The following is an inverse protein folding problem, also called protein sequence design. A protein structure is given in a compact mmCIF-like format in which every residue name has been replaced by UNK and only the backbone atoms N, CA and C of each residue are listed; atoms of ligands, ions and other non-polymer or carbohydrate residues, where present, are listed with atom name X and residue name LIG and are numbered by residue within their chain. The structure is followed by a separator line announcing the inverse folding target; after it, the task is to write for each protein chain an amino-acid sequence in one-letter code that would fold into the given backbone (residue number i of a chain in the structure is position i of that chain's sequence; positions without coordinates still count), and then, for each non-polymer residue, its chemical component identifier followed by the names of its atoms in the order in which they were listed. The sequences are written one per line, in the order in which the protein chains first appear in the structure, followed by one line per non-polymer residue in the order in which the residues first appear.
data_IF_525365553384
#
_entry.id   IF_525365553384
#
_cell.length_a   1.000
_cell.length_b   1.000
_cell.length_c   1.000
_cell.angle_alpha   90.00
_cell.angle_beta   90.00
_cell.angle_gamma   90.00
#
_symmetry.space_group_name_H-M   'P 1'
#
loop_
_entity.id
_entity.type
_entity.pdbx_description
1 polymer ?
#
# COMPACT_ATOMS: atom_id res chain seq x y z
N UNK A 1 -7.08 -10.11 -17.99
CA UNK A 1 -6.65 -9.06 -17.76
C UNK A 1 -6.16 -8.34 -17.17
N UNK A 2 -5.11 -7.48 -17.14
CA UNK A 2 -4.59 -6.91 -15.77
C UNK A 2 -4.68 -5.58 -16.03
N UNK A 3 -5.06 -5.40 -14.22
CA UNK A 3 -5.79 -3.76 -14.18
C UNK A 3 -4.53 -3.43 -13.39
N UNK A 4 -3.65 -1.82 -13.61
CA UNK A 4 -2.90 -1.45 -12.74
C UNK A 4 -3.55 0.11 -11.85
N UNK A 5 -3.51 0.05 -10.46
CA UNK A 5 -3.99 1.23 -10.05
C UNK A 5 -2.78 1.71 -9.02
N UNK A 6 -2.82 2.60 -9.65
CA UNK A 6 -1.54 3.97 -8.99
C UNK A 6 -2.44 4.09 -7.84
N UNK A 7 -1.64 3.49 -6.62
CA UNK A 7 -1.39 4.00 -4.76
C UNK A 7 -1.06 5.71 -4.81
N UNK A 8 -0.62 6.10 -5.34
CA UNK A 8 0.03 7.07 -4.99
C UNK A 8 1.93 7.04 -4.73
N UNK A 9 2.38 7.77 -4.43
CA UNK A 9 3.69 7.65 -4.50
C UNK A 9 4.35 6.75 -5.31
N UNK A 10 4.87 5.71 -4.83
CA UNK A 10 5.71 4.26 -5.30
C UNK A 10 4.72 3.77 -5.00
N UNK A 11 3.59 3.11 -4.52
CA UNK A 11 2.49 2.32 -4.66
C UNK A 11 1.82 1.87 -5.61
N UNK A 12 1.44 0.88 -6.30
CA UNK A 12 0.72 -0.15 -6.99
C UNK A 12 0.01 -1.22 -6.48
N UNK A 13 -1.62 -1.11 -7.31
CA UNK A 13 -2.40 -2.21 -6.95
C UNK A 13 -2.32 -3.30 -8.07
N UNK A 14 -1.87 -3.96 -8.32
CA UNK A 14 -1.98 -4.95 -9.45
C UNK A 14 -3.03 -6.25 -9.47
N UNK A 15 -4.15 -6.15 -10.19
CA UNK A 15 -5.28 -6.98 -10.62
C UNK A 15 -5.09 -7.96 -11.45
N UNK A 16 -4.85 -9.07 -11.81
CA UNK A 16 -4.52 -10.09 -12.46
C UNK A 16 -5.94 -11.46 -12.45
N UNK A 17 -6.89 -11.57 -13.02
CA UNK A 17 -8.02 -12.15 -12.67
C UNK A 17 -8.59 -11.49 -11.12
N UNK A 18 -8.52 -13.11 -10.11
CA UNK A 18 -8.67 -12.86 -9.13
C UNK A 18 -8.04 -12.06 -7.97
N UNK A 19 -6.45 -12.71 -8.48
CA UNK A 19 -5.44 -12.52 -8.21
C UNK A 19 -4.79 -10.69 -7.47
N UNK A 20 -4.82 -10.46 -6.58
CA UNK A 20 -4.30 -9.08 -6.37
C UNK A 20 -3.24 -8.65 -5.54
N UNK A 21 -2.01 -8.62 -6.47
CA UNK A 21 -0.61 -7.52 -5.71
C UNK A 21 -0.51 -6.17 -5.28
N UNK A 22 -0.30 -6.06 -3.83
CA UNK A 22 0.16 -4.50 -3.91
C UNK A 22 1.47 -4.45 -3.76
N UNK A 23 2.02 -3.43 -3.99
CA UNK A 23 3.71 -2.81 -3.62
C UNK A 23 3.43 -1.39 -3.18
N UNK A 24 4.18 -1.14 -2.08
CA UNK A 24 4.46 -0.35 -1.58
C UNK A 24 3.15 0.66 -1.45
N UNK A 25 2.66 0.51 -0.34
CA UNK A 25 1.28 1.22 -0.52
C UNK A 25 1.52 2.10 1.00
N UNK A 26 1.76 3.10 0.93
CA UNK A 26 1.64 4.50 1.71
C UNK A 26 0.79 5.12 1.81
N UNK A 27 -0.05 4.31 2.80
CA UNK A 27 -1.83 4.88 3.20
C UNK A 27 -1.62 6.02 4.34
N UNK A 28 -0.91 5.78 5.02
CA UNK A 28 -0.65 7.00 5.86
C UNK A 28 -0.01 7.94 6.13
N UNK A 29 0.17 8.87 6.58
CA UNK A 29 0.80 10.10 6.66
C UNK A 29 1.98 10.37 7.59
N UNK A 30 2.51 9.09 7.70
CA UNK A 30 3.66 8.68 8.63
C UNK A 30 4.90 9.89 8.07
N UNK A 31 5.19 9.80 6.94
CA UNK A 31 6.31 10.68 6.59
C UNK A 31 5.74 12.66 6.94
N UNK A 32 4.62 12.89 6.69
CA UNK A 32 4.38 14.14 6.88
C UNK A 32 4.62 14.08 8.31
N UNK A 33 3.94 12.91 9.37
CA UNK A 33 3.75 13.46 11.12
C UNK A 33 5.56 13.37 11.41
N UNK A 34 6.57 13.02 10.68
CA UNK A 34 7.76 12.47 10.99
C UNK A 34 8.97 13.76 10.50
N UNK A 35 8.76 14.06 9.16
CA UNK A 35 9.47 14.66 8.52
C UNK A 35 8.67 15.91 7.65
N UNK A 36 7.28 16.17 8.19
CA UNK A 36 6.49 17.13 7.43
C UNK A 36 6.59 17.32 6.01
N UNK A 37 6.81 16.35 5.08
CA UNK A 37 6.66 16.12 3.75
C UNK A 37 5.47 15.37 3.28
N UNK A 38 4.66 16.55 3.01
CA UNK A 38 3.17 16.10 2.76
C UNK A 38 2.94 15.59 1.46
N UNK A 39 2.09 14.25 1.07
CA UNK A 39 1.87 13.53 0.46
C UNK A 39 0.98 15.02 -1.02
N UNK A 40 1.63 14.37 -2.20
CA UNK A 40 1.10 15.09 -3.35
C UNK A 40 -0.39 14.70 -3.78
N UNK A 41 -0.37 13.66 -3.51
CA UNK A 41 -1.96 12.76 -3.91
C UNK A 41 -2.36 11.91 -2.56
N UNK A 42 -3.58 11.95 -2.37
CA UNK A 42 -4.43 10.92 -1.26
C UNK A 42 -3.83 9.46 -1.93
N UNK A 43 -3.77 8.75 -1.06
CA UNK A 43 -4.24 7.48 -0.66
C UNK A 43 -5.73 7.00 -1.57
N UNK A 44 -5.37 6.45 -2.50
CA UNK A 44 -7.17 6.13 -3.24
C UNK A 44 -8.24 5.21 -2.66
N UNK A 45 -7.53 4.48 -2.49
CA UNK A 45 -8.89 3.65 -1.85
C UNK A 45 -8.78 3.25 -0.12
N UNK A 46 -9.52 3.14 0.29
CA UNK A 46 -10.33 2.40 1.87
C UNK A 46 -9.33 1.07 2.12
N UNK A 47 -8.83 0.89 3.30
CA UNK A 47 -8.32 -0.04 3.88
C UNK A 47 -9.06 -1.65 3.31
N UNK A 48 -10.06 -1.18 3.40
CA UNK A 48 -11.32 -2.52 3.52
C UNK A 48 -11.67 -2.55 1.13
N UNK A 49 -10.79 -1.83 0.79
CA UNK A 49 -11.05 -2.42 -0.97
C UNK A 49 -9.84 -2.40 -1.17
N UNK A 50 -8.59 -2.49 -0.20
CA UNK A 50 -7.43 -3.30 -0.93
C UNK A 50 -7.36 -4.63 -1.41
N UNK A 51 -7.93 -5.66 -0.48
CA UNK A 51 -7.57 -6.71 -0.53
C UNK A 51 -6.65 -7.70 -0.74
N UNK A 52 -5.67 -7.72 -0.58
CA UNK A 52 -4.07 -7.84 -0.99
C UNK A 52 -4.24 -9.49 -0.67
N UNK A 53 -3.50 -10.23 -2.11
CA UNK A 53 -3.31 -11.71 -1.84
C UNK A 53 -2.03 -12.11 -1.40
N UNK A 54 -1.37 -10.47 -1.75
CA UNK A 54 0.25 -10.52 -1.73
C UNK A 54 1.07 -9.15 -1.53
N UNK A 55 1.72 -8.72 -0.83
CA UNK A 55 1.95 -7.26 -0.70
C UNK A 55 3.73 -7.40 -0.51
N UNK A 56 3.91 -6.81 -1.81
CA UNK A 56 5.35 -6.61 -1.89
C UNK A 56 6.38 -4.95 -1.47
N UNK A 57 7.14 -5.13 -0.96
CA UNK A 57 7.93 -3.75 -0.65
C UNK A 57 9.34 -4.18 -0.53
N UNK A 58 9.43 -2.74 -2.02
CA UNK A 58 10.75 -2.71 -2.75
C UNK A 58 12.07 -2.32 -1.65
N UNK A 59 11.64 -1.65 -0.59
CA UNK A 59 13.03 -0.89 0.67
C UNK A 59 12.34 -0.29 1.51
N UNK A 60 12.74 -0.26 2.54
CA UNK A 60 12.73 0.20 4.05
C UNK A 60 12.27 1.98 4.03
N UNK A 61 12.49 2.36 3.33
CA UNK A 61 11.92 4.24 2.89
C UNK A 61 10.87 4.20 3.69
N UNK A 62 9.91 4.98 4.60
CA UNK A 62 9.01 4.78 5.27
C UNK A 62 7.67 5.38 4.32
N UNK A 63 8.01 6.11 3.57
CA UNK A 63 7.06 5.78 2.43
C UNK A 63 7.22 5.02 0.88
N UNK A 64 7.50 3.69 1.37
CA UNK A 64 7.29 2.21 0.46
C UNK A 64 7.33 1.29 1.90
N UNK A 65 7.87 1.23 2.94
CA UNK A 65 7.45 0.49 4.03
C UNK A 65 6.99 1.41 4.97
N UNK A 66 5.19 1.35 5.23
CA UNK A 66 4.67 2.77 5.84
C UNK A 66 4.60 1.56 6.96
N UNK A 67 5.20 2.02 8.49
CA UNK A 67 4.81 1.98 9.21
C UNK A 67 4.07 2.22 9.83
N UNK A 68 2.37 2.74 9.78
CA UNK A 68 1.61 2.64 10.16
C UNK A 68 0.74 1.77 9.47
N UNK A 69 0.95 2.09 8.12
CA UNK A 69 0.04 1.55 7.29
C UNK A 69 -0.04 -0.46 7.14
N UNK A 70 1.69 -1.10 7.15
CA UNK A 70 1.62 -2.16 6.79
C UNK A 70 0.73 -2.75 7.69
N UNK A 71 1.10 -2.23 8.86
CA UNK A 71 0.84 -3.17 10.18
C UNK A 71 -0.79 -3.88 10.10
N UNK A 72 -1.74 -2.02 9.54
CA UNK A 72 -3.25 -2.47 9.44
C UNK A 72 -3.57 -3.26 8.45
N UNK A 73 -2.55 -2.87 7.03
CA UNK A 73 -3.37 -4.32 5.91
C UNK A 73 -2.90 -5.75 6.50
N UNK A 74 -1.86 -5.95 7.47
CA UNK A 74 -1.87 -7.29 7.71
C UNK A 74 -2.85 -8.34 8.83
N UNK A 75 -2.93 -6.98 9.78
CA UNK A 75 -3.78 -7.12 10.78
C UNK A 75 -5.13 -7.54 9.69
N UNK A 76 -6.04 -6.86 8.73
CA UNK A 76 -7.06 -6.20 8.37
C UNK A 76 -6.97 -8.30 7.35
N UNK A 77 -6.01 -8.33 6.46
CA UNK A 77 -5.90 -9.51 6.05
C UNK A 77 -4.39 -10.60 6.35
N UNK A 78 -4.64 -11.25 7.68
CA UNK A 78 -4.16 -12.09 8.15
C UNK A 78 -3.38 -13.34 7.14
N UNK A 79 -4.17 -13.77 5.95
CA UNK A 79 -3.74 -14.65 5.04
C UNK A 79 -2.73 -14.22 3.80
N UNK A 80 -2.65 -12.76 3.79
CA UNK A 80 -1.59 -12.16 2.61
C UNK A 80 -0.71 -12.73 2.81
N UNK A 81 0.13 -13.11 1.69
CA UNK A 81 1.68 -13.20 2.02
C UNK A 81 2.33 -12.00 1.50
N UNK A 82 3.36 -11.87 2.37
CA UNK A 82 4.07 -11.02 2.41
C UNK A 82 5.97 -11.53 2.19
#
# INVERSE_FOLDING_TARGET
MVEICWLGQGGFLITAGESRVVIDPYMSDYVFKKQQLARLHPFPLALDELKPDLLLISHDHMDHLDPEGVPQILEMYPQCSY
#
